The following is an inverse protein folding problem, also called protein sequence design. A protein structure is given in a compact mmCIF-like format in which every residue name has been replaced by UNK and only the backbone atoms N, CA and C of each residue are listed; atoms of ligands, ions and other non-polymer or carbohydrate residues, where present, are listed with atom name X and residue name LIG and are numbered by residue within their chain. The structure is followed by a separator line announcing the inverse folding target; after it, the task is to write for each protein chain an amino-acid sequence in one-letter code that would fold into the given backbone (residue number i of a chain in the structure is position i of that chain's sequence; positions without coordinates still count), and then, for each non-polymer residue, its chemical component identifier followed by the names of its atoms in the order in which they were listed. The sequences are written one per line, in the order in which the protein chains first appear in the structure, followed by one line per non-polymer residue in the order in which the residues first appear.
data_IF_040429351493
#
_entry.id   IF_040429351493
#
_cell.length_a   1.000
_cell.length_b   1.000
_cell.length_c   1.000
_cell.angle_alpha   90.00
_cell.angle_beta   90.00
_cell.angle_gamma   90.00
#
_symmetry.space_group_name_H-M   'P 1'
#
loop_
_entity.id
_entity.type
_entity.pdbx_description
1 polymer ?
#
# COMPACT_ATOMS: atom_id res chain seq x y z
N UNK A 1 -9.09 -19.83 -4.58
CA UNK A 1 -8.26 -21.44 -5.40
C UNK A 1 -6.52 -21.24 -5.73
N UNK A 2 -5.70 -21.97 -5.38
CA UNK A 2 -4.33 -21.88 -5.38
C UNK A 2 -4.34 -22.92 -6.27
N UNK A 3 -3.49 -22.21 -7.26
CA UNK A 3 -2.35 -23.86 -8.29
C UNK A 3 -1.04 -23.38 -7.69
N UNK A 4 -0.13 -24.68 -7.99
CA UNK A 4 1.49 -24.73 -7.58
C UNK A 4 1.54 -25.85 -8.98
N UNK A 5 1.17 -26.15 -9.84
CA UNK A 5 0.94 -27.05 -10.80
C UNK A 5 2.25 -27.03 -11.94
N UNK A 6 2.51 -25.44 -11.71
CA UNK A 6 3.38 -24.75 -12.87
C UNK A 6 4.34 -24.69 -12.27
N UNK A 7 5.45 -25.17 -12.61
CA UNK A 7 7.14 -24.54 -12.00
C UNK A 7 7.33 -22.98 -11.85
N UNK A 8 7.90 -22.77 -10.68
CA UNK A 8 7.99 -21.35 -10.27
C UNK A 8 6.96 -20.52 -10.44
N UNK A 9 5.66 -21.03 -10.56
CA UNK A 9 4.56 -19.90 -10.71
C UNK A 9 3.51 -20.67 -9.83
N UNK A 10 3.08 -19.79 -9.01
CA UNK A 10 1.74 -19.93 -8.32
C UNK A 10 0.91 -19.08 -9.34
N UNK A 11 -0.69 -19.82 -9.25
CA UNK A 11 -1.77 -19.02 -9.89
C UNK A 11 -3.12 -19.16 -8.43
N UNK A 12 -3.29 -18.19 -9.04
CA UNK A 12 -4.77 -17.52 -7.64
C UNK A 12 -5.71 -17.17 -8.15
N UNK A 13 -6.97 -17.37 -8.02
CA UNK A 13 -8.36 -16.80 -8.11
C UNK A 13 -8.85 -16.58 -6.97
N UNK A 14 -9.90 -15.75 -6.61
CA UNK A 14 -11.09 -15.89 -6.48
C UNK A 14 -12.59 -14.88 -5.94
N UNK A 15 -13.71 -15.23 -5.13
CA UNK A 15 -14.54 -14.67 -5.74
C UNK A 15 -15.32 -14.47 -3.66
N UNK A 16 -15.54 -12.84 -3.75
CA UNK A 16 -15.92 -12.80 -2.13
C UNK A 16 -17.09 -11.63 -2.55
N UNK A 17 -18.35 -11.63 -1.87
CA UNK A 17 -19.06 -10.84 -1.70
C UNK A 17 -19.42 -9.48 -0.34
N UNK A 18 -18.78 -10.09 0.77
CA UNK A 18 -18.59 -9.65 2.18
C UNK A 18 -16.98 -9.74 2.82
N UNK A 19 -17.16 -8.62 4.26
CA UNK A 19 -15.74 -9.01 4.59
C UNK A 19 -15.80 -9.16 6.32
N UNK A 20 -14.94 -9.71 6.81
CA UNK A 20 -14.94 -9.57 8.37
C UNK A 20 -13.88 -8.22 8.63
N UNK A 21 -14.46 -7.11 8.58
CA UNK A 21 -13.35 -5.86 9.16
C UNK A 21 -13.27 -6.23 10.48
N UNK A 22 -11.35 -5.58 10.52
CA UNK A 22 -10.58 -5.63 12.24
C UNK A 22 -11.38 -5.11 13.04
N UNK A 23 -11.68 -5.81 14.29
CA UNK A 23 -12.45 -5.61 15.40
C UNK A 23 -13.59 -5.64 15.48
N UNK A 24 -14.16 -6.33 14.53
CA UNK A 24 -15.82 -6.96 14.06
C UNK A 24 -15.86 -8.17 14.45
N UNK A 25 -16.93 -8.80 14.55
CA UNK A 25 -17.55 -10.11 15.14
C UNK A 25 -18.36 -10.52 13.55
N UNK A 26 -18.74 -9.21 12.92
CA UNK A 26 -19.79 -10.31 11.85
C UNK A 26 -19.39 -9.38 10.56
N UNK A 27 -19.94 -10.27 9.52
CA UNK A 27 -19.60 -9.95 7.81
C UNK A 27 -20.26 -8.69 7.61
N UNK A 28 -19.39 -7.86 7.19
CA UNK A 28 -20.19 -6.38 6.18
C UNK A 28 -20.05 -6.68 4.92
N UNK A 29 -20.94 -5.76 4.14
CA UNK A 29 -20.47 -5.69 2.91
C UNK A 29 -19.19 -4.82 2.26
N UNK A 30 -18.66 -5.66 1.11
CA UNK A 30 -17.56 -4.47 0.49
C UNK A 30 -17.84 -3.11 0.23
N UNK A 31 -16.96 -2.48 0.53
CA UNK A 31 -17.01 -1.29 -0.36
C UNK A 31 -15.21 -0.83 -0.49
N UNK A 32 -15.57 0.26 -1.47
CA UNK A 32 -14.20 0.60 -1.78
C UNK A 32 -13.84 1.50 -0.18
N UNK A 33 -12.00 1.82 -0.54
CA UNK A 33 -11.43 2.67 0.55
C UNK A 33 -11.52 3.66 0.58
N UNK A 34 -11.55 4.72 -0.82
CA UNK A 34 -11.40 5.57 -0.91
C UNK A 34 -13.03 5.97 -1.25
N UNK A 35 -13.90 6.99 -0.59
CA UNK A 35 -15.71 6.98 -1.13
C UNK A 35 -16.41 5.93 -0.39
N UNK A 36 -16.27 5.02 0.25
CA UNK A 36 -17.01 4.24 0.81
C UNK A 36 -17.87 3.39 -0.31
N UNK A 37 -17.61 3.14 -1.27
CA UNK A 37 -18.54 2.97 -2.25
C UNK A 37 -18.99 1.30 -2.53
N UNK A 38 -20.58 1.25 -2.11
CA UNK A 38 -20.45 -0.51 -2.00
C UNK A 38 -20.19 -1.78 -3.28
N UNK A 39 -19.45 -2.45 -3.21
CA UNK A 39 -18.98 -3.66 -3.74
C UNK A 39 -20.26 -4.71 -3.23
N UNK A 40 -20.67 -5.39 -4.50
CA UNK A 40 -21.90 -6.64 -4.27
C UNK A 40 -20.69 -7.56 -4.17
N UNK A 41 -19.63 -7.29 -5.25
CA UNK A 41 -18.93 -9.01 -5.08
C UNK A 41 -17.38 -8.21 -5.75
N UNK A 42 -16.58 -9.05 -5.45
CA UNK A 42 -14.96 -8.85 -5.87
C UNK A 42 -14.48 -10.14 -6.46
N UNK A 43 -14.73 -10.35 -7.89
CA UNK A 43 -13.45 -11.08 -8.07
C UNK A 43 -12.14 -11.08 -8.94
N UNK A 44 -11.03 -11.93 -8.43
CA UNK A 44 -9.90 -11.50 -8.95
C UNK A 44 -9.39 -13.27 -9.58
N UNK A 45 -8.24 -12.81 -10.33
CA UNK A 45 -7.38 -13.86 -10.60
C UNK A 45 -6.22 -13.39 -11.44
N UNK A 46 -5.45 -13.99 -10.73
CA UNK A 46 -3.68 -13.64 -11.46
C UNK A 46 -2.52 -14.62 -10.91
N UNK A 47 -1.53 -14.29 -10.73
CA UNK A 47 -0.23 -15.19 -10.56
C UNK A 47 1.40 -15.03 -10.38
N UNK A 48 2.31 -15.46 -9.81
CA UNK A 48 3.39 -14.69 -9.40
C UNK A 48 4.17 -15.92 -10.12
N UNK A 49 5.17 -15.22 -11.04
CA UNK A 49 6.56 -15.97 -11.30
C UNK A 49 7.75 -15.87 -11.06
N UNK A 50 7.96 -16.90 -10.30
CA UNK A 50 9.72 -16.67 -10.20
C UNK A 50 10.37 -16.85 -11.36
N UNK A 51 10.84 -15.98 -12.24
CA UNK A 51 11.57 -16.11 -12.95
C UNK A 51 13.22 -16.37 -13.04
N UNK A 52 13.62 -15.73 -11.72
CA UNK A 52 14.97 -16.11 -11.13
C UNK A 52 15.23 -16.65 -10.20
N UNK A 53 16.05 -16.68 -9.46
CA UNK A 53 16.34 -16.99 -8.00
C UNK A 53 15.93 -15.84 -7.25
N UNK A 54 16.43 -14.02 -7.62
CA UNK A 54 16.19 -13.54 -6.91
C UNK A 54 14.91 -12.71 -7.58
N UNK A 55 14.24 -13.05 -8.84
CA UNK A 55 13.37 -12.15 -9.64
C UNK A 55 11.77 -12.68 -9.65
N UNK A 56 11.38 -11.95 -9.30
CA UNK A 56 9.82 -12.26 -9.27
C UNK A 56 8.75 -11.00 -10.29
N UNK A 57 7.65 -11.69 -10.94
CA UNK A 57 6.52 -11.10 -11.54
C UNK A 57 5.55 -11.24 -11.10
N UNK A 58 4.88 -10.67 -10.99
CA UNK A 58 3.08 -10.53 -10.81
C UNK A 58 2.13 -9.91 -11.29
N UNK A 59 1.29 -10.79 -12.23
CA UNK A 59 0.32 -10.57 -12.94
C UNK A 59 -1.27 -10.39 -12.09
N UNK A 60 -2.20 -9.56 -11.39
CA UNK A 60 -3.52 -9.57 -11.33
C UNK A 60 -4.35 -9.07 -12.17
N UNK A 61 -5.79 -9.72 -12.44
CA UNK A 61 -6.76 -8.64 -12.30
C UNK A 61 -8.32 -8.83 -11.43
N UNK A 62 -8.73 -7.55 -11.25
CA UNK A 62 -9.89 -7.70 -10.45
C UNK A 62 -10.62 -6.85 -10.86
N UNK A 63 -12.00 -7.57 -10.82
CA UNK A 63 -13.37 -6.90 -10.85
C UNK A 63 -14.24 -6.34 -9.55
N UNK A 64 -14.38 -5.13 -9.00
CA UNK A 64 -15.06 -5.10 -8.25
C UNK A 64 -16.28 -4.57 -8.89
N UNK A 65 -17.36 -5.45 -8.63
CA UNK A 65 -18.88 -5.19 -9.61
C UNK A 65 -19.58 -3.77 -9.56
N UNK A 66 -19.87 -3.50 -10.53
CA UNK A 66 -20.45 -2.14 -11.10
C UNK A 66 -19.84 -1.18 -10.54
N UNK A 67 -18.35 -0.82 -10.03
CA UNK A 67 -17.12 -0.05 -9.76
C UNK A 67 -15.98 0.27 -10.74
N UNK A 68 -15.18 -0.90 -10.61
CA UNK A 68 -14.07 -1.03 -11.66
C UNK A 68 -13.70 -2.44 -12.46
N UNK A 69 -13.61 -2.32 -12.90
CA UNK A 69 -12.20 -3.20 -13.52
C UNK A 69 -10.59 -2.65 -12.60
N UNK A 70 -9.61 -3.86 -11.94
CA UNK A 70 -8.39 -2.97 -12.15
C UNK A 70 -7.62 -4.50 -12.52
N UNK A 71 -6.92 -3.87 -13.12
CA UNK A 71 -4.78 -4.18 -13.39
C UNK A 71 -3.89 -4.09 -12.73
N UNK A 72 -3.56 -5.26 -12.52
CA UNK A 72 -2.13 -5.09 -11.74
C UNK A 72 -0.78 -5.93 -12.19
N UNK A 73 0.33 -5.20 -12.56
CA UNK A 73 1.68 -5.81 -12.90
C UNK A 73 2.80 -5.29 -11.80
N UNK A 74 3.69 -6.32 -10.82
CA UNK A 74 5.04 -5.91 -10.70
C UNK A 74 6.67 -7.11 -10.90
N UNK A 75 7.49 -6.01 -11.14
CA UNK A 75 8.50 -6.72 -11.12
C UNK A 75 9.57 -6.29 -10.17
N UNK A 76 10.09 -6.89 -9.67
CA UNK A 76 11.39 -7.39 -8.31
C UNK A 76 12.37 -8.27 -9.18
N UNK A 77 13.49 -7.78 -8.89
CA UNK A 77 15.04 -8.11 -8.84
C UNK A 77 15.80 -7.58 -7.88
N UNK A 78 16.65 -8.64 -7.43
CA UNK A 78 17.72 -8.44 -6.29
C UNK A 78 19.43 -9.17 -7.34
N UNK A 79 19.83 -8.34 -6.88
CA UNK A 79 21.61 -8.89 -7.08
C UNK A 79 22.39 -8.12 -6.08
N UNK A 80 23.72 -9.29 -6.10
CA UNK A 80 24.86 -9.28 -4.88
C UNK A 80 24.12 -9.73 -3.67
N UNK A 81 24.90 -9.42 -2.59
CA UNK A 81 25.12 -9.74 -1.44
C UNK A 81 24.89 -8.86 0.09
N UNK A 82 24.29 -8.65 0.90
CA UNK A 82 25.13 -7.81 2.00
C UNK A 82 26.53 -7.91 2.76
N UNK A 83 27.25 -9.10 2.12
CA UNK A 83 28.65 -9.14 2.73
C UNK A 83 29.08 -7.82 1.87
N UNK A 84 28.77 -7.53 0.56
CA UNK A 84 29.23 -6.37 -0.48
C UNK A 84 28.46 -5.26 -0.70
N UNK A 85 27.55 -5.07 -1.36
CA UNK A 85 25.77 -4.86 -1.93
C UNK A 85 25.24 -5.27 -2.30
N UNK A 86 24.14 -5.75 -1.68
CA UNK A 86 23.13 -5.78 -2.17
C UNK A 86 22.04 -4.74 -2.77
N UNK A 87 21.57 -5.04 -4.54
CA UNK A 87 20.77 -3.78 -4.59
C UNK A 87 19.25 -5.05 -4.65
N UNK A 88 18.29 -4.15 -4.99
CA UNK A 88 17.12 -4.49 -5.09
C UNK A 88 16.83 -3.42 -6.03
N UNK A 89 15.56 -4.19 -6.91
CA UNK A 89 14.61 -2.86 -7.36
C UNK A 89 13.13 -3.36 -7.56
N UNK A 90 12.43 -2.56 -7.45
CA UNK A 90 10.88 -3.23 -7.69
C UNK A 90 10.12 -1.78 -8.23
N UNK A 91 9.45 -2.79 -9.09
CA UNK A 91 8.41 -1.50 -9.95
C UNK A 91 6.90 -1.89 -9.65
N UNK A 92 5.93 -1.30 -9.61
CA UNK A 92 4.55 -1.77 -9.75
C UNK A 92 3.99 -0.81 -10.64
N UNK A 93 2.87 -1.23 -11.27
CA UNK A 93 1.49 -0.33 -12.02
C UNK A 93 0.44 -0.90 -12.12
N UNK A 94 -0.45 -0.02 -11.71
CA UNK A 94 -2.06 -0.17 -11.63
C UNK A 94 -3.14 0.68 -12.99
N UNK A 95 -3.46 -0.56 -13.54
CA UNK A 95 -4.28 0.33 -14.49
C UNK A 95 -6.25 0.20 -14.07
N UNK A 96 -6.97 1.11 -13.73
CA UNK A 96 -8.32 1.35 -12.90
C UNK A 96 -9.07 2.09 -13.91
N UNK A 97 -10.26 1.03 -14.27
CA UNK A 97 -11.03 1.76 -15.40
C UNK A 97 -12.38 0.91 -14.78
N UNK A 98 -13.43 2.27 -15.24
CA UNK A 98 -14.91 1.97 -14.26
C UNK A 98 -15.68 0.95 -14.90
N UNK A 99 -16.77 0.10 -14.40
CA UNK A 99 -17.62 -0.94 -15.33
C UNK A 99 -19.00 -0.52 -14.78
N UNK A 100 -19.61 -1.62 -15.57
CA UNK A 100 -21.20 -1.43 -15.28
C UNK A 100 -21.42 -0.56 -14.95
N UNK A 101 -22.79 -0.23 -13.78
CA UNK A 101 -23.30 0.86 -13.64
C UNK A 101 -22.05 1.81 -12.73
N UNK A 102 -20.85 1.68 -12.80
CA UNK A 102 -19.81 3.01 -12.52
C UNK A 102 -20.19 3.29 -11.18
N UNK A 103 -20.28 3.21 -10.47
CA UNK A 103 -21.34 3.82 -8.84
C UNK A 103 -20.24 4.61 -8.17
N UNK A 104 -18.70 4.78 -8.90
CA UNK A 104 -18.15 5.75 -8.47
C UNK A 104 -17.64 6.49 -9.55
N UNK A 105 -18.26 6.83 -10.70
CA UNK A 105 -18.96 7.83 -11.58
C UNK A 105 -17.73 7.16 -12.56
N UNK A 106 -17.12 7.96 -13.79
CA UNK A 106 -15.75 7.40 -14.56
C UNK A 106 -14.58 7.42 -14.06
N UNK A 107 -13.89 6.28 -14.02
CA UNK A 107 -12.79 6.14 -13.50
C UNK A 107 -11.77 5.35 -14.96
N UNK A 108 -10.43 6.18 -14.83
CA UNK A 108 -9.58 6.17 -16.12
C UNK A 108 -8.66 6.03 -15.58
N UNK A 109 -7.47 5.71 -14.45
CA UNK A 109 -6.65 6.03 -13.44
C UNK A 109 -5.37 5.04 -13.71
N UNK A 110 -4.02 5.46 -13.82
CA UNK A 110 -3.01 4.44 -13.61
C UNK A 110 -2.57 4.77 -12.50
N UNK A 111 -1.65 4.00 -11.56
CA UNK A 111 -0.76 4.15 -10.69
C UNK A 111 0.62 3.93 -10.67
N UNK A 112 1.55 4.19 -10.99
CA UNK A 112 2.81 3.17 -10.75
C UNK A 112 3.56 3.57 -9.50
N UNK A 113 4.44 3.00 -9.37
CA UNK A 113 5.68 2.95 -7.79
C UNK A 113 6.88 2.33 -8.45
N UNK A 114 8.27 3.00 -8.75
CA UNK A 114 9.54 2.53 -8.90
C UNK A 114 10.24 2.68 -7.25
N UNK A 115 11.19 1.77 -7.10
CA UNK A 115 11.92 2.20 -5.99
C UNK A 115 13.40 0.55 -6.30
N UNK A 116 14.65 1.56 -5.98
CA UNK A 116 16.08 1.03 -5.90
C UNK A 116 16.67 1.01 -4.43
N UNK A 117 16.86 -0.03 -4.10
CA UNK A 117 17.84 -0.15 -2.29
C UNK A 117 18.82 -0.73 -2.98
N UNK A 118 19.94 -0.06 -1.85
CA UNK A 118 21.21 -0.78 -1.92
C UNK A 118 21.42 -1.14 -0.18
N UNK A 119 21.94 -2.29 -0.10
CA UNK A 119 22.57 -3.12 1.55
C UNK A 119 23.40 -2.99 1.47
N UNK A 120 24.38 -2.74 2.46
CA UNK A 120 25.73 -3.28 3.25
C UNK A 120 25.36 -3.54 4.42
N UNK A 121 25.84 -4.56 4.67
CA UNK A 121 26.01 -5.47 6.01
C UNK A 121 24.23 -4.64 6.85
N UNK A 122 24.70 -4.51 7.82
CA UNK A 122 23.35 -4.23 8.59
C UNK A 122 22.26 -2.87 7.90
N UNK A 123 23.03 -1.99 7.11
CA UNK A 123 21.96 -1.14 6.77
C UNK A 123 21.80 -0.91 5.14
N UNK A 124 20.45 -0.66 5.41
CA UNK A 124 19.95 -0.55 3.41
C UNK A 124 19.65 0.91 3.42
N UNK A 125 19.46 1.54 2.67
CA UNK A 125 18.82 2.75 1.85
C UNK A 125 17.75 2.16 1.00
N UNK A 126 16.78 2.84 0.77
CA UNK A 126 15.84 2.97 -0.65
C UNK A 126 15.01 4.53 -0.82
N UNK A 127 15.46 4.26 -2.19
CA UNK A 127 14.76 5.91 -2.98
C UNK A 127 13.86 4.71 -3.38
N UNK A 128 12.50 5.63 -2.88
CA UNK A 128 11.26 5.23 -3.76
C UNK A 128 10.47 6.22 -4.46
N UNK A 129 9.80 6.40 -5.51
CA UNK A 129 8.94 7.03 -6.28
C UNK A 129 7.55 6.52 -6.83
N UNK A 130 6.62 7.72 -6.73
CA UNK A 130 5.21 7.10 -6.97
C UNK A 130 4.65 8.02 -7.60
N UNK A 131 3.75 7.88 -8.52
CA UNK A 131 2.52 8.65 -8.85
C UNK A 131 1.45 7.87 -9.66
N UNK A 132 0.12 8.85 -8.82
CA UNK A 132 -0.99 8.73 -9.67
C UNK A 132 -1.42 9.86 -11.13
N UNK A 133 -1.56 8.92 -11.99
CA UNK A 133 -2.01 9.29 -13.56
C UNK A 133 -3.41 9.14 -13.92
N UNK A 134 -4.28 10.33 -13.13
CA UNK A 134 -5.98 10.29 -13.39
C UNK A 134 -6.44 11.04 -12.54
N UNK A 135 -7.58 11.64 -12.88
CA UNK A 135 -8.59 12.13 -12.32
C UNK A 135 -8.98 11.90 -10.80
N UNK A 136 -9.08 10.49 -10.89
CA UNK A 136 -9.46 9.72 -9.65
C UNK A 136 -8.81 9.33 -8.44
N UNK A 137 -8.91 9.33 -7.19
CA UNK A 137 -7.58 8.88 -6.24
C UNK A 137 -7.33 7.32 -6.91
N UNK A 138 -6.35 6.94 -6.52
CA UNK A 138 -6.09 5.38 -7.06
C UNK A 138 -6.73 4.66 -5.30
N UNK A 139 -7.45 3.58 -5.54
CA UNK A 139 -8.77 3.17 -4.67
C UNK A 139 -8.30 1.94 -4.43
N UNK A 140 -8.70 1.15 -3.99
CA UNK A 140 -8.53 -0.67 -3.67
C UNK A 140 -9.86 -0.87 -2.59
N UNK A 141 -10.25 -2.13 -2.62
CA UNK A 141 -10.99 -2.61 -1.43
C UNK A 141 -10.82 -2.24 -0.46
N UNK A 142 -11.88 -1.62 0.50
CA UNK A 142 -11.91 -1.84 2.00
C UNK A 142 -11.52 -2.71 3.32
N UNK A 143 -10.48 -2.78 3.72
CA UNK A 143 -10.71 -3.48 5.26
C UNK A 143 -9.32 -4.86 4.57
N UNK A 144 -9.31 -4.38 3.16
CA UNK A 144 -7.78 -5.19 2.45
C UNK A 144 -6.60 -4.03 3.08
N UNK A 145 -5.31 -4.88 2.39
CA UNK A 145 -3.94 -3.79 2.20
C UNK A 145 -3.82 -3.98 0.41
N UNK A 146 -5.17 -3.93 -0.23
CA UNK A 146 -5.06 -4.09 -1.76
C UNK A 146 -4.00 -2.73 -2.68
N UNK A 147 -3.26 -2.35 -2.08
CA UNK A 147 -2.51 -1.02 -2.06
C UNK A 147 -0.89 -1.86 -1.93
N UNK A 148 -0.13 -1.85 -3.31
CA UNK A 148 1.18 -2.83 -3.25
C UNK A 148 2.02 -1.56 -4.30
N UNK A 149 1.68 -0.25 -3.97
CA UNK A 149 2.62 0.94 -4.38
C UNK A 149 3.49 1.58 -3.15
N UNK A 150 4.41 1.48 -3.64
CA UNK A 150 5.66 1.49 -3.02
C UNK A 150 5.88 2.52 -1.54
N UNK A 151 5.14 4.02 -1.68
CA UNK A 151 4.83 4.55 -1.10
C UNK A 151 3.17 5.01 0.26
N UNK A 152 3.35 4.01 -0.46
CA UNK A 152 1.68 3.64 0.46
C UNK A 152 2.37 3.12 1.87
N UNK A 153 2.36 3.71 2.96
CA UNK A 153 3.19 4.11 4.41
C UNK A 153 2.02 4.27 5.46
N UNK A 154 2.17 5.85 6.54
CA UNK A 154 0.98 5.77 6.75
C UNK A 154 -0.10 7.11 6.54
N UNK A 155 0.20 7.40 5.18
CA UNK A 155 -0.83 7.29 4.36
C UNK A 155 -0.25 7.25 2.50
N UNK A 156 -1.35 6.84 1.74
CA UNK A 156 -1.10 6.39 0.38
C UNK A 156 -0.55 6.87 -0.79
N UNK A 157 -0.52 7.91 -0.37
CA UNK A 157 -0.18 9.07 -1.25
C UNK A 157 -1.00 8.83 -2.67
N UNK A 158 -1.77 9.07 -2.89
CA UNK A 158 -2.73 8.11 -3.74
C UNK A 158 -3.76 8.96 -4.26
N UNK A 159 -4.11 10.59 -4.19
CA UNK A 159 -4.56 11.32 -4.61
C UNK A 159 -4.34 11.74 -5.88
N UNK A 160 -5.84 12.25 -6.70
CA UNK A 160 -5.18 12.52 -8.27
C UNK A 160 -3.91 12.97 -8.64
N UNK A 161 -3.71 12.87 -9.30
CA UNK A 161 -2.26 13.46 -10.60
C UNK A 161 -1.47 13.65 -8.86
N UNK A 162 -0.99 12.81 -7.69
CA UNK A 162 0.02 13.31 -6.92
C UNK A 162 1.67 12.59 -7.18
N UNK A 163 2.38 13.23 -7.17
CA UNK A 163 3.62 12.57 -7.25
C UNK A 163 4.22 12.19 -6.04
N UNK A 164 5.01 11.28 -5.53
CA UNK A 164 5.71 11.12 -4.32
C UNK A 164 7.45 10.69 -4.51
N UNK A 165 7.80 11.18 -3.37
CA UNK A 165 9.34 10.66 -3.17
C UNK A 165 9.68 10.39 -1.88
N UNK A 166 10.06 8.93 -1.83
CA UNK A 166 10.45 8.29 -0.69
C UNK A 166 12.04 8.16 -0.31
N UNK A 167 12.25 8.37 1.07
CA UNK A 167 13.37 7.96 1.31
C UNK A 167 13.49 7.24 2.49
N UNK A 168 14.00 6.08 2.22
CA UNK A 168 13.83 4.70 3.79
C UNK A 168 15.03 4.54 3.63
N UNK A 169 15.26 4.24 5.14
CA UNK A 169 16.23 3.82 6.06
C UNK A 169 16.44 2.35 6.38
N UNK A 170 17.03 1.25 6.68
CA UNK A 170 16.73 -0.25 7.14
C UNK A 170 17.64 -0.66 7.71
N UNK A 171 17.63 -1.13 9.32
CA UNK A 171 18.55 -1.48 10.11
C UNK A 171 18.24 -2.95 10.45
N UNK A 172 18.99 -4.05 10.07
CA UNK A 172 19.10 -5.52 10.17
C UNK A 172 19.82 -5.98 11.12
N UNK A 173 19.75 -6.15 12.50
CA UNK A 173 20.86 -6.23 13.25
C UNK A 173 21.45 -7.59 13.23
N UNK A 174 20.56 -8.33 12.71
CA UNK A 174 21.54 -9.80 12.01
C UNK A 174 22.77 -9.46 11.68
N UNK A 175 23.35 -8.58 10.93
CA UNK A 175 24.58 -8.60 9.98
C UNK A 175 25.11 -7.66 11.24
N UNK A 176 25.00 -7.03 12.52
CA UNK A 176 25.64 -6.44 12.82
C UNK A 176 25.79 -7.05 14.39
N UNK A 177 25.56 -8.26 15.10
CA UNK A 177 25.54 -8.94 15.82
C UNK A 177 24.72 -9.08 16.93
N UNK A 178 23.46 -8.57 16.90
CA UNK A 178 22.00 -7.83 17.26
C UNK A 178 21.00 -8.41 16.87
N UNK A 179 20.80 -9.89 16.30
CA UNK A 179 19.92 -10.45 16.30
C UNK A 179 18.61 -10.84 16.95
N UNK A 180 17.68 -10.35 15.66
CA UNK A 180 16.09 -10.25 16.79
C UNK A 180 15.75 -8.24 16.51
N UNK A 181 16.76 -7.40 16.68
CA UNK A 181 17.14 -6.23 16.02
C UNK A 181 16.49 -5.78 14.96
N UNK A 182 15.59 -5.22 14.25
CA UNK A 182 15.14 -4.07 13.43
C UNK A 182 14.95 -2.86 13.69
N UNK A 183 14.99 -1.99 12.35
CA UNK A 183 14.54 -1.08 12.38
C UNK A 183 14.08 -0.16 11.34
N UNK A 184 13.22 0.42 10.98
CA UNK A 184 12.86 1.23 9.64
C UNK A 184 12.77 2.63 10.31
N UNK A 185 13.21 3.19 9.46
CA UNK A 185 13.07 4.76 9.40
C UNK A 185 12.99 5.49 7.77
N UNK A 186 11.77 6.13 8.04
CA UNK A 186 10.97 6.77 6.20
C UNK A 186 10.99 8.10 6.44
N UNK A 187 10.65 8.73 5.67
CA UNK A 187 10.58 10.52 5.45
C UNK A 187 9.80 10.48 3.83
N UNK A 188 8.89 11.00 3.48
CA UNK A 188 8.16 11.12 2.34
C UNK A 188 7.34 12.61 2.14
N UNK A 189 7.28 12.69 0.83
CA UNK A 189 7.01 14.50 0.26
C UNK A 189 6.45 13.66 -0.88
N UNK A 190 4.99 14.13 -0.98
CA UNK A 190 3.96 14.35 -1.43
C UNK A 190 3.28 15.59 -2.40
N UNK A 191 3.12 15.88 -3.74
CA UNK A 191 3.15 16.98 -4.37
C UNK A 191 1.80 16.52 -5.41
N UNK A 192 1.61 18.34 -6.06
CA UNK A 192 1.05 18.18 -7.56
C UNK A 192 -0.43 17.15 -7.34
N UNK A 193 -1.13 17.14 -6.14
CA UNK A 193 -2.47 16.30 -5.94
C UNK A 193 -3.26 17.79 -6.53
N UNK A 194 -4.05 16.92 -7.56
CA UNK A 194 -5.17 18.16 -7.97
C UNK A 194 -6.53 16.83 -8.68
N UNK A 195 -7.55 17.71 -7.31
CA UNK A 195 -8.47 16.70 -7.72
C UNK A 195 -9.74 17.40 -8.22
N UNK A 196 -9.23 18.91 -8.95
CA UNK A 196 -10.31 19.63 -9.53
C UNK A 196 -11.36 18.90 -10.68
N UNK A 197 -10.97 18.00 -11.18
CA UNK A 197 -11.94 17.49 -12.28
C UNK A 197 -13.23 16.36 -11.49
N UNK A 198 -12.59 15.64 -10.82
CA UNK A 198 -13.50 14.87 -9.29
C UNK A 198 -14.24 15.91 -8.51
N UNK A 199 -13.62 16.97 -8.24
CA UNK A 199 -14.43 17.91 -7.56
C UNK A 199 -15.62 18.64 -8.41
N UNK A 200 -15.18 18.59 -9.23
CA UNK A 200 -16.53 19.63 -10.53
C UNK A 200 -17.39 18.07 -10.59
N UNK A 201 -17.16 16.91 -10.64
CA UNK A 201 -18.32 15.88 -11.15
C UNK A 201 -19.10 16.21 -9.91
N UNK A 202 -18.29 15.95 -9.01
CA UNK A 202 -18.93 16.07 -7.33
C UNK A 202 -19.27 17.46 -6.32
N UNK A 203 -19.90 18.47 -7.91
CA UNK A 203 -19.94 19.72 -6.77
C UNK A 203 -20.51 19.53 -5.67
N UNK A 204 -22.20 19.12 -6.09
CA UNK A 204 -22.90 19.50 -4.77
C UNK A 204 -22.50 18.60 -3.61
N UNK A 205 -23.11 19.11 -2.46
CA UNK A 205 -22.32 18.76 -1.05
C UNK A 205 -23.32 17.07 -0.84
N UNK A 206 -24.50 16.94 -1.52
CA UNK A 206 -25.15 15.85 -1.39
C UNK A 206 -24.56 15.05 -2.43
N UNK A 207 -23.63 14.86 -3.19
CA UNK A 207 -22.80 14.21 -4.16
C UNK A 207 -22.00 13.03 -3.03
N UNK A 208 -22.48 11.62 -3.54
CA UNK A 208 -22.10 10.51 -2.41
C UNK A 208 -20.08 10.59 -2.49
N UNK A 209 -19.26 11.16 -3.24
CA UNK A 209 -18.28 11.34 -3.17
C UNK A 209 -17.29 12.94 -2.92
N UNK A 210 -18.17 13.75 -2.46
CA UNK A 210 -18.18 14.71 -2.43
C UNK A 210 -17.16 15.34 -1.52
N UNK A 211 -16.53 14.68 -0.30
CA UNK A 211 -15.93 14.90 0.93
C UNK A 211 -14.68 14.20 0.80
N UNK A 212 -14.56 13.03 -0.68
CA UNK A 212 -13.76 13.19 -1.16
C UNK A 212 -12.69 13.67 -1.73
N UNK A 213 -13.25 14.64 -3.11
CA UNK A 213 -13.06 15.40 -3.83
C UNK A 213 -12.75 16.86 -3.22
N UNK A 214 -13.40 17.24 -2.18
CA UNK A 214 -13.26 18.84 -1.19
C UNK A 214 -13.19 18.82 0.32
N UNK A 215 -12.20 19.52 0.13
CA UNK A 215 -12.19 20.01 1.41
C UNK A 215 -11.60 21.37 2.06
N UNK A 216 -12.45 21.27 3.05
CA UNK A 216 -12.56 22.73 3.58
C UNK A 216 -12.77 24.14 2.81
N UNK A 217 -13.82 23.91 1.80
CA UNK A 217 -14.47 24.77 0.99
C UNK A 217 -13.42 24.86 -0.42
N UNK A 218 -12.56 23.89 -0.49
CA UNK A 218 -12.06 23.96 -2.00
C UNK A 218 -11.66 22.59 -2.75
N UNK A 219 -11.31 22.28 -4.05
CA UNK A 219 -11.21 21.17 -4.57
C UNK A 219 -10.03 20.69 -3.91
N UNK A 220 -9.58 19.20 -3.48
CA UNK A 220 -8.40 18.81 -3.20
C UNK A 220 -7.28 19.02 -3.64
N UNK A 221 -6.36 19.37 -3.19
CA UNK A 221 -4.84 19.96 -3.56
C UNK A 221 -3.58 20.42 -2.66
N UNK A 222 -2.54 20.33 -3.36
CA UNK A 222 -1.49 20.48 -2.79
C UNK A 222 -0.38 19.75 -2.49
N UNK A 223 0.34 19.54 -1.06
CA UNK A 223 1.42 18.99 -0.63
C UNK A 223 1.00 18.66 0.61
N UNK A 224 2.00 17.35 0.97
CA UNK A 224 2.02 16.80 2.39
C UNK A 224 3.35 15.95 2.56
N UNK A 225 4.00 15.68 3.72
CA UNK A 225 4.63 14.95 4.12
C UNK A 225 4.55 13.94 5.40
N UNK A 226 5.50 12.96 5.70
CA UNK A 226 5.23 12.42 6.91
C UNK A 226 6.82 11.95 7.19
N UNK A 227 6.97 11.32 8.50
CA UNK A 227 8.01 10.80 8.85
C UNK A 227 7.83 9.86 9.39
N UNK A 228 8.21 9.05 9.71
CA UNK A 228 7.90 7.47 10.09
C UNK A 228 9.37 6.70 10.82
N UNK A 229 9.03 5.97 11.84
CA UNK A 229 9.88 5.42 12.69
C UNK A 229 9.43 3.91 13.24
N UNK A 230 9.97 2.71 12.83
CA UNK A 230 9.55 1.27 13.61
C UNK A 230 10.43 0.80 14.16
N UNK A 231 11.21 0.99 15.16
CA UNK A 231 11.74 0.07 15.64
C UNK A 231 11.46 -1.52 16.21
N UNK A 232 11.85 -2.66 16.44
CA UNK A 232 11.04 -4.24 16.85
C UNK A 232 12.59 -4.72 16.91
N UNK A 233 12.15 -5.70 18.41
CA UNK A 233 13.01 -6.51 18.81
C UNK A 233 12.29 -7.91 18.60
N UNK A 234 12.57 -9.13 18.66
CA UNK A 234 12.06 -10.54 18.47
C UNK A 234 12.98 -11.21 19.92
N UNK A 235 12.96 -11.62 21.13
CA UNK A 235 13.05 -12.11 22.14
C UNK A 235 14.15 -13.73 21.21
N UNK A 236 15.32 -13.70 21.24
CA UNK A 236 15.80 -14.44 20.71
C UNK A 236 16.22 -15.94 21.50
N UNK A 237 15.65 -15.68 22.82
CA UNK A 237 15.87 -17.30 23.74
C UNK A 237 15.01 -17.40 24.78
N UNK A 238 15.15 -18.07 25.72
CA UNK A 238 14.11 -18.31 27.16
C UNK A 238 12.68 -18.33 26.82
N UNK A 239 11.78 -18.27 27.77
CA UNK A 239 10.34 -18.61 27.75
C UNK A 239 9.82 -17.72 27.01
N UNK A 240 9.87 -16.61 26.62
CA UNK A 240 9.28 -15.86 25.81
C UNK A 240 10.44 -15.72 24.22
N UNK A 241 10.83 -16.74 24.17
CA UNK A 241 11.78 -16.54 22.59
C UNK A 241 10.49 -16.29 21.68
N UNK A 242 11.06 -15.47 20.31
CA UNK A 242 10.39 -15.42 19.22
C UNK A 242 8.75 -14.33 19.44
N UNK A 243 8.91 -14.21 21.01
CA UNK A 243 8.09 -12.75 21.01
C UNK A 243 8.47 -11.39 20.37
N UNK A 244 7.52 -10.74 19.48
CA UNK A 244 8.09 -9.57 18.37
C UNK A 244 7.70 -8.06 19.33
N UNK A 245 8.42 -7.29 19.63
CA UNK A 245 8.01 -6.01 20.24
C UNK A 245 8.40 -4.78 19.30
N UNK A 246 7.28 -4.14 18.69
CA UNK A 246 7.51 -3.18 17.80
C UNK A 246 6.55 -2.06 18.22
N UNK A 247 7.38 -0.76 18.39
CA UNK A 247 6.76 0.36 18.59
C UNK A 247 6.96 0.93 16.78
N UNK A 248 6.09 1.92 16.50
CA UNK A 248 5.85 2.74 15.50
C UNK A 248 5.23 4.02 15.96
N UNK A 249 5.95 4.89 15.30
CA UNK A 249 5.55 6.21 15.75
C UNK A 249 5.77 7.06 14.12
N UNK A 250 4.27 7.72 13.73
CA UNK A 250 4.58 8.25 13.07
C UNK A 250 3.87 9.35 13.08
N UNK A 251 4.24 10.58 11.79
CA UNK A 251 3.36 12.05 11.76
C UNK A 251 3.54 12.06 10.43
N UNK A 252 2.25 12.73 9.76
CA UNK A 252 2.30 13.52 8.82
C UNK A 252 1.39 14.75 8.86
N UNK A 253 1.81 15.62 8.05
CA UNK A 253 1.59 17.11 7.65
C UNK A 253 1.40 17.29 6.49
N UNK A 254 0.21 18.09 6.70
CA UNK A 254 -0.53 18.25 5.07
C UNK A 254 -0.85 19.62 4.95
N UNK A 255 -1.18 20.10 4.16
CA UNK A 255 -1.62 21.46 3.41
C UNK A 255 -3.13 21.36 3.29
N UNK A 256 -3.35 22.37 4.19
CA UNK A 256 -5.05 22.64 4.56
C UNK A 256 -6.43 22.16 3.39
N UNK A 257 -5.94 21.93 2.65
CA UNK A 257 -6.83 21.55 1.44
C UNK A 257 -6.63 20.25 0.89
N UNK A 258 -5.47 19.17 1.80
CA UNK A 258 -5.32 17.86 1.47
C UNK A 258 -6.27 17.04 1.66
N UNK A 259 -6.29 15.80 1.10
CA UNK A 259 -6.87 14.94 1.41
C UNK A 259 -7.15 14.56 3.10
N UNK A 260 -5.86 13.85 3.33
CA UNK A 260 -5.65 13.72 4.40
C UNK A 260 -5.40 14.75 5.17
N UNK A 261 -5.51 14.89 6.55
CA UNK A 261 -5.06 15.89 7.84
C UNK A 261 -4.02 15.66 8.04
N UNK A 262 -3.84 16.10 9.46
CA UNK A 262 -2.54 16.02 10.24
C UNK A 262 -2.48 14.97 11.18
N UNK A 263 -1.52 13.96 11.36
CA UNK A 263 -1.68 13.07 12.09
C UNK A 263 -0.41 13.13 13.06
N UNK A 264 -0.68 12.13 14.54
CA UNK A 264 0.52 12.16 15.07
C UNK A 264 0.16 10.70 15.81
N UNK A 265 0.88 9.93 15.49
CA UNK A 265 0.15 8.15 15.97
C UNK A 265 1.48 7.80 16.87
N UNK A 266 1.42 6.97 17.71
CA UNK A 266 2.04 5.93 18.39
C UNK A 266 1.53 4.75 18.76
N UNK A 267 2.13 3.41 18.31
CA UNK A 267 1.55 2.10 18.70
C UNK A 267 2.71 1.40 19.41
N UNK A 268 2.26 0.84 20.04
CA UNK A 268 3.22 -0.59 20.99
C UNK A 268 2.30 -1.68 20.76
N UNK A 269 2.83 -2.56 19.76
CA UNK A 269 2.21 -4.19 19.23
C UNK A 269 3.64 -5.22 19.51
N UNK A 270 2.49 -6.06 20.93
CA UNK A 270 3.12 -6.88 21.10
C UNK A 270 3.05 -8.28 20.63
N UNK A 271 3.58 -9.36 20.18
CA UNK A 271 3.48 -10.30 18.88
C UNK A 271 4.27 -11.34 19.90
N UNK A 272 3.03 -12.00 21.09
CA UNK A 272 3.42 -13.63 21.40
C UNK A 272 2.90 -14.35 21.22
N UNK A 273 3.66 -15.55 19.95
CA UNK A 273 3.75 -16.64 20.24
C UNK A 273 3.64 -17.85 20.62
N UNK A 274 2.48 -18.60 20.71
CA UNK A 274 2.12 -19.70 21.76
C UNK A 274 2.31 -20.75 20.72
N UNK A 275 2.86 -21.66 20.86
CA UNK A 275 2.65 -23.15 19.77
C UNK A 275 2.18 -24.24 21.07
N UNK A 276 0.71 -23.93 20.54
CA UNK A 276 -0.50 -25.07 21.28
C UNK A 276 0.06 -26.57 20.89
N UNK A 277 0.37 -26.85 19.39
CA UNK A 277 0.92 -28.19 18.90
C UNK A 277 1.95 -28.13 18.18
#
# INVERSE_FOLDING_TARGET
MVSNDLVHTTLEAGSFTKVDARGHTNLSNLTTSYGGTRIDRLTYVGGTWHYAKNGEMALYVDQADDVWRQYYGSVAQSFGDPTTIKWSGLANIYSTHDTGASKQGHINSNAYSVSVSAQHGPHALLLGYQQVLGDQFFDYVNETNGIYLTNSMDVDYNAPHEQSLQLRYTFDGKYAGLPGLKAMFWGQYGWNADGSAGAAENASPSAPLHNLYWKNGEPVHGHHHEFGFIPSYTLQSGRFKDTKITFIAMWHNAQSHYSDGNNMEYRLVVNVPVKVF
#
